data_IF_825929094557
#
_entry.id   IF_825929094557
#
_cell.length_a   1.000
_cell.length_b   1.000
_cell.length_c   1.000
_cell.angle_alpha   90.00
_cell.angle_beta   90.00
_cell.angle_gamma   90.00
#
_symmetry.space_group_name_H-M   'P 1'
#
loop_
_entity.id
_entity.type
_entity.pdbx_description
1 polymer ?
#
# COMPACT_ATOMS: atom_id res chain seq x y z
N UNK A 1 21.91 33.54 7.07
CA UNK A 1 20.83 32.92 6.44
C UNK A 1 19.88 32.05 7.53
N UNK A 2 18.14 32.82 8.24
CA UNK A 2 17.68 32.42 8.88
C UNK A 2 17.61 31.18 9.24
N UNK A 3 18.00 30.22 10.24
CA UNK A 3 17.30 28.88 10.33
C UNK A 3 16.62 28.57 11.76
N UNK A 4 14.95 28.76 11.40
CA UNK A 4 13.85 28.59 12.05
C UNK A 4 13.92 27.60 13.67
N UNK A 5 14.86 26.34 13.37
CA UNK A 5 14.89 25.01 14.27
C UNK A 5 15.78 25.88 15.64
N UNK A 6 16.47 27.40 15.10
CA UNK A 6 17.37 28.01 16.67
C UNK A 6 16.80 29.05 16.89
N UNK A 7 15.67 29.54 15.62
CA UNK A 7 15.21 31.29 16.15
C UNK A 7 13.98 30.65 17.39
N UNK A 8 13.48 29.48 17.42
CA UNK A 8 12.51 29.12 18.83
C UNK A 8 13.53 28.98 19.69
N UNK A 9 14.48 28.83 19.84
CA UNK A 9 14.85 28.28 21.43
C UNK A 9 15.73 29.37 21.70
N UNK A 10 15.53 30.11 21.42
CA UNK A 10 16.90 31.72 21.76
C UNK A 10 15.58 32.65 22.20
N UNK A 11 14.64 32.53 22.74
CA UNK A 11 13.82 33.05 23.55
C UNK A 11 14.45 32.97 25.06
N UNK A 12 15.48 33.70 25.41
CA UNK A 12 15.92 34.18 26.76
C UNK A 12 15.51 35.72 27.22
N UNK A 13 14.67 35.39 27.71
CA UNK A 13 13.78 36.66 28.15
C UNK A 13 14.87 37.25 29.24
N UNK A 14 14.82 38.38 28.36
CA UNK A 14 15.61 39.34 29.39
C UNK A 14 13.75 39.70 29.91
N UNK A 15 14.21 39.76 31.43
CA UNK A 15 13.11 39.79 32.29
C UNK A 15 12.15 39.31 32.95
N UNK A 16 12.23 38.08 33.89
CA UNK A 16 11.19 38.36 34.97
C UNK A 16 10.06 37.36 34.71
N UNK A 17 10.39 35.88 34.83
CA UNK A 17 9.19 34.84 35.65
C UNK A 17 7.86 35.02 34.59
N UNK A 18 7.63 34.18 34.30
CA UNK A 18 6.99 32.51 34.02
C UNK A 18 7.20 31.48 33.27
N UNK A 19 7.87 30.50 33.50
CA UNK A 19 7.77 29.14 32.78
C UNK A 19 6.52 28.60 31.86
N UNK A 20 6.49 29.24 30.71
CA UNK A 20 5.76 28.61 29.34
C UNK A 20 6.62 28.33 28.72
N UNK A 21 7.82 27.06 28.58
CA UNK A 21 8.52 26.15 27.12
C UNK A 21 7.30 26.13 26.08
N UNK A 22 6.79 27.06 25.77
CA UNK A 22 5.79 27.37 24.78
C UNK A 22 5.65 28.68 23.20
N UNK A 23 6.31 28.41 22.21
CA UNK A 23 5.99 29.60 21.34
C UNK A 23 4.57 30.25 21.69
N UNK A 24 4.87 31.76 21.56
CA UNK A 24 3.74 32.51 21.40
C UNK A 24 2.66 32.89 19.89
N UNK A 25 1.97 33.23 19.86
CA UNK A 25 0.96 33.25 18.53
C UNK A 25 1.25 35.01 18.25
N UNK A 26 1.53 35.84 19.25
CA UNK A 26 1.69 36.82 19.33
C UNK A 26 3.17 37.72 18.63
N UNK A 27 4.07 36.77 19.00
CA UNK A 27 5.42 36.69 18.56
C UNK A 27 6.17 37.22 17.35
N UNK A 28 6.83 38.07 17.26
CA UNK A 28 7.40 38.85 15.67
C UNK A 28 7.82 37.49 15.21
N UNK A 29 9.38 36.82 15.84
CA UNK A 29 9.14 35.63 15.38
C UNK A 29 8.24 34.37 14.24
N UNK A 30 7.42 34.26 15.51
CA UNK A 30 6.27 33.36 14.71
C UNK A 30 5.15 33.99 13.73
N UNK A 31 4.96 35.42 13.59
CA UNK A 31 4.82 36.36 12.97
C UNK A 31 5.45 36.31 10.98
N UNK A 32 6.69 36.22 11.42
CA UNK A 32 7.31 36.23 10.08
C UNK A 32 7.73 34.78 9.61
N UNK A 33 7.56 33.84 10.49
CA UNK A 33 7.26 32.42 10.13
C UNK A 33 6.07 31.78 9.50
N UNK A 34 4.96 32.46 10.02
CA UNK A 34 3.74 32.01 9.03
C UNK A 34 4.03 33.16 7.92
N UNK A 35 4.20 33.79 7.29
CA UNK A 35 4.61 34.99 6.38
C UNK A 35 5.17 33.99 5.53
N UNK A 36 6.26 33.14 5.87
CA UNK A 36 7.55 32.59 5.25
C UNK A 36 6.82 31.38 4.49
N UNK A 37 5.67 30.48 5.19
CA UNK A 37 5.67 29.07 4.71
C UNK A 37 3.97 29.52 4.20
N UNK A 38 3.76 30.34 4.27
CA UNK A 38 2.26 31.04 3.77
C UNK A 38 1.59 30.12 3.29
N UNK A 39 1.44 29.79 5.48
CA UNK A 39 0.05 28.98 5.88
C UNK A 39 -1.16 30.16 6.86
N UNK A 40 -1.99 28.72 6.95
CA UNK A 40 -2.59 29.61 8.12
C UNK A 40 -2.32 29.68 9.15
N UNK A 41 -2.69 30.68 10.42
CA UNK A 41 -1.90 30.42 11.77
C UNK A 41 -1.99 28.95 12.42
N UNK A 42 -3.04 28.10 12.82
CA UNK A 42 -3.12 27.33 12.93
C UNK A 42 -2.16 25.93 12.53
N UNK A 43 -1.89 26.20 11.11
CA UNK A 43 -0.79 25.33 10.39
C UNK A 43 0.51 25.36 10.49
N UNK A 44 0.79 27.15 10.88
CA UNK A 44 2.37 27.27 11.28
C UNK A 44 2.74 27.23 12.36
N UNK A 45 1.27 27.32 13.30
CA UNK A 45 1.89 27.04 14.69
C UNK A 45 2.45 25.71 15.09
N UNK A 46 1.62 24.69 14.45
CA UNK A 46 1.67 23.60 14.40
C UNK A 46 3.16 23.14 14.14
N UNK A 47 3.83 23.54 13.36
CA UNK A 47 5.21 23.44 12.40
C UNK A 47 6.16 24.20 13.53
N UNK A 48 5.74 25.23 14.26
CA UNK A 48 6.87 25.90 14.81
C UNK A 48 6.92 25.19 16.54
N UNK A 49 5.96 24.49 16.43
CA UNK A 49 5.99 23.72 18.05
C UNK A 49 6.60 22.66 17.44
N UNK A 50 6.91 22.12 16.68
CA UNK A 50 7.84 20.81 15.77
C UNK A 50 9.38 21.03 16.10
N UNK A 51 9.16 22.52 15.24
CA UNK A 51 10.96 23.03 15.28
C UNK A 51 11.15 23.50 16.88
N UNK A 52 10.22 23.49 17.33
CA UNK A 52 10.78 24.04 19.05
C UNK A 52 11.00 22.48 19.66
N UNK A 53 10.33 21.77 19.26
CA UNK A 53 10.37 19.86 20.14
C UNK A 53 11.62 19.52 19.67
N UNK A 54 11.89 19.53 18.42
CA UNK A 54 13.31 19.11 17.57
C UNK A 54 14.22 19.36 18.01
N UNK A 55 13.83 20.86 18.48
CA UNK A 55 15.61 21.54 19.17
C UNK A 55 15.97 21.12 20.38
N UNK A 56 15.20 20.07 21.27
CA UNK A 56 15.24 20.13 22.22
C UNK A 56 15.13 18.27 22.21
N UNK A 57 14.71 17.34 21.75
CA UNK A 57 14.85 16.40 21.21
C UNK A 57 14.81 15.55 20.24
N UNK A 58 15.42 14.58 20.17
CA UNK A 58 16.01 13.80 18.83
C UNK A 58 14.85 13.35 17.78
N UNK A 59 13.44 13.22 18.71
CA UNK A 59 12.78 12.62 18.12
C UNK A 59 11.34 13.56 18.65
N UNK A 60 10.18 13.56 18.04
CA UNK A 60 8.80 14.12 18.38
C UNK A 60 8.00 12.89 17.97
N UNK A 61 7.00 13.09 19.30
CA UNK A 61 5.75 12.14 19.15
C UNK A 61 4.66 13.24 18.40
N UNK A 62 3.75 12.50 18.20
CA UNK A 62 2.32 12.54 17.98
C UNK A 62 1.91 13.37 19.24
N UNK A 63 1.35 12.88 20.19
CA UNK A 63 0.90 13.54 21.76
C UNK A 63 1.76 14.70 22.12
N UNK A 64 2.98 14.52 21.87
CA UNK A 64 3.87 15.86 22.69
C UNK A 64 3.49 17.05 21.68
N UNK A 65 3.69 16.56 20.64
CA UNK A 65 3.11 17.85 19.45
C UNK A 65 1.94 18.33 19.68
N UNK A 66 0.96 17.54 20.05
CA UNK A 66 -0.49 18.36 19.96
C UNK A 66 -0.65 19.04 21.54
N UNK A 67 -0.31 18.29 22.35
CA UNK A 67 -0.19 18.53 23.52
C UNK A 67 0.57 20.44 24.13
N UNK A 68 1.79 20.12 22.76
CA UNK A 68 2.71 21.44 23.19
C UNK A 68 1.37 22.31 22.57
N UNK A 69 0.90 22.60 21.16
CA UNK A 69 0.12 23.13 20.80
C UNK A 69 -1.30 23.74 20.96
N UNK A 70 -1.64 22.74 22.28
CA UNK A 70 -2.87 23.25 22.34
C UNK A 70 -3.00 23.79 23.55
N UNK A 71 -1.65 24.33 23.91
CA UNK A 71 -1.35 25.14 25.00
C UNK A 71 -2.11 26.91 24.59
N UNK A 72 -1.67 26.78 23.26
CA UNK A 72 -2.75 28.25 22.89
C UNK A 72 -3.13 28.54 21.54
N UNK A 73 -4.08 27.78 21.26
CA UNK A 73 -5.31 26.92 20.16
C UNK A 73 -5.90 25.94 20.92
N UNK A 74 -6.91 26.25 20.24
CA UNK A 74 -8.28 25.12 20.39
C UNK A 74 -7.47 23.75 20.11
N UNK A 75 -7.86 22.59 21.19
CA UNK A 75 -7.43 21.06 20.71
C UNK A 75 -8.01 20.76 19.24
N UNK A 76 -9.38 20.74 18.99
CA UNK A 76 -10.01 20.75 18.08
C UNK A 76 -9.07 21.41 16.56
N UNK A 77 -8.98 22.73 16.50
CA UNK A 77 -8.15 22.92 15.76
C UNK A 77 -6.97 22.49 15.62
N UNK A 78 -5.79 22.13 16.50
CA UNK A 78 -4.64 21.67 16.72
C UNK A 78 -4.70 20.13 15.83
N UNK A 79 -5.82 19.43 16.17
CA UNK A 79 -5.51 18.20 15.91
C UNK A 79 -6.58 18.26 14.06
N UNK A 80 -7.01 19.33 13.36
CA UNK A 80 -7.16 19.14 12.26
C UNK A 80 -5.99 20.04 11.61
N UNK A 81 -5.07 21.19 11.89
CA UNK A 81 -4.51 21.49 11.51
C UNK A 81 -3.22 20.27 11.19
N UNK A 82 -2.77 19.38 12.40
CA UNK A 82 -1.86 17.92 12.24
C UNK A 82 -2.65 17.17 11.46
N UNK A 83 -3.74 16.75 11.47
CA UNK A 83 -4.14 15.96 10.27
C UNK A 83 -3.81 16.50 8.22
N UNK A 84 -4.09 18.21 8.61
CA UNK A 84 -4.13 18.81 7.35
C UNK A 84 -2.50 18.83 6.99
N UNK A 85 -1.50 19.02 7.76
CA UNK A 85 -0.36 18.97 7.70
C UNK A 85 0.38 17.90 7.48
N UNK A 86 -0.09 16.23 7.66
CA UNK A 86 0.09 14.98 7.39
C UNK A 86 -0.49 14.93 5.78
N UNK A 87 -1.43 15.02 5.35
CA UNK A 87 -2.37 14.85 4.08
C UNK A 87 -1.48 15.59 3.66
N UNK A 88 -0.73 17.01 3.81
CA UNK A 88 -0.18 18.03 2.68
C UNK A 88 1.14 17.38 2.31
N UNK A 89 1.53 16.36 3.24
CA UNK A 89 2.95 15.92 3.35
C UNK A 89 3.98 16.49 3.55
N UNK A 90 3.69 17.68 4.75
CA UNK A 90 4.60 18.63 5.32
C UNK A 90 5.59 17.56 6.31
N UNK A 91 4.46 16.73 7.17
CA UNK A 91 4.84 16.12 8.27
C UNK A 91 4.06 14.49 7.91
N UNK A 92 5.15 13.81 8.34
CA UNK A 92 5.35 12.28 7.72
C UNK A 92 5.49 11.51 9.52
N UNK A 93 4.56 10.52 9.03
CA UNK A 93 5.16 9.29 10.23
C UNK A 93 5.41 8.40 9.69
N UNK A 94 6.95 8.22 10.80
CA UNK A 94 7.80 7.25 10.49
C UNK A 94 7.80 5.91 11.72
N UNK A 95 7.13 4.85 10.97
CA UNK A 95 7.44 3.54 12.27
C UNK A 95 8.58 3.03 12.17
N UNK A 96 9.16 2.77 13.23
CA UNK A 96 10.56 2.06 13.71
C UNK A 96 10.11 0.28 12.54
N UNK A 97 11.00 -0.14 11.37
CA UNK A 97 10.13 -1.81 11.05
C UNK A 97 10.61 -2.72 11.97
N UNK A 98 10.88 -2.67 13.15
CA UNK A 98 10.91 -3.84 14.50
C UNK A 98 10.39 -3.28 15.76
N UNK A 99 9.86 -1.96 15.53
CA UNK A 99 8.80 -1.49 16.81
C UNK A 99 8.06 -0.69 16.49
N UNK A 100 6.45 -1.54 16.22
CA UNK A 100 5.44 -0.42 15.77
C UNK A 100 4.56 0.38 16.93
N UNK A 101 5.51 0.47 17.76
CA UNK A 101 5.16 1.45 19.17
C UNK A 101 5.78 2.75 19.51
N UNK A 102 6.91 2.80 18.90
CA UNK A 102 7.92 4.43 18.52
C UNK A 102 7.27 4.85 17.45
N UNK A 103 5.92 5.77 17.18
CA UNK A 103 5.79 6.73 16.65
C UNK A 103 6.94 7.84 16.15
N UNK A 104 7.61 8.05 15.82
CA UNK A 104 8.77 8.90 15.05
C UNK A 104 7.71 10.20 14.30
N UNK A 105 7.56 11.59 14.23
CA UNK A 105 7.22 12.37 13.42
C UNK A 105 8.39 13.11 12.77
N UNK A 106 8.12 12.84 11.32
CA UNK A 106 9.63 13.94 10.99
C UNK A 106 8.89 15.00 9.43
N UNK A 107 9.53 16.28 9.55
CA UNK A 107 9.30 16.65 8.35
C UNK A 107 9.55 16.16 6.78
N UNK A 108 8.71 16.93 6.27
CA UNK A 108 9.34 16.40 4.79
C UNK A 108 10.90 17.24 4.42
N UNK A 109 11.52 16.53 4.02
CA UNK A 109 13.00 16.51 3.87
C UNK A 109 13.14 18.01 2.74
N UNK A 110 12.08 18.33 1.81
CA UNK A 110 12.28 19.85 1.28
C UNK A 110 11.56 20.46 2.13
N UNK A 111 10.88 20.31 2.97
CA UNK A 111 10.22 21.38 3.83
C UNK A 111 11.60 21.43 5.23
N UNK A 112 12.07 20.20 5.59
CA UNK A 112 12.98 20.70 6.25
C UNK A 112 14.19 21.55 5.98
N UNK A 113 14.76 21.39 4.49
CA UNK A 113 15.88 22.18 3.90
C UNK A 113 15.38 23.87 3.93
N UNK A 114 14.35 23.67 3.53
CA UNK A 114 13.35 25.32 3.34
C UNK A 114 13.52 25.78 4.76
N UNK A 115 13.43 25.16 6.00
CA UNK A 115 13.31 25.55 7.21
C UNK A 115 14.71 26.27 7.40
N UNK A 116 15.73 25.45 7.00
CA UNK A 116 17.01 25.10 7.77
C UNK A 116 17.50 26.49 7.39
N UNK A 117 17.50 26.24 5.89
CA UNK A 117 17.83 27.56 5.10
C UNK A 117 16.83 28.67 5.11
N UNK A 118 16.16 29.37 5.67
CA UNK A 118 15.12 29.97 5.10
C UNK A 118 14.49 30.42 3.92
N UNK A 119 14.77 29.42 3.20
CA UNK A 119 14.52 29.87 1.48
C UNK A 119 13.42 29.01 1.19
N UNK A 120 11.96 29.92 0.50
CA UNK A 120 10.70 29.57 0.30
C UNK A 120 10.85 28.77 -0.76
N UNK A 121 11.32 28.75 -2.18
CA UNK A 121 11.35 28.03 -3.30
C UNK A 121 11.55 26.72 -3.14
N UNK A 122 11.75 26.42 -1.74
CA UNK A 122 12.15 24.89 -1.56
C UNK A 122 10.53 24.30 -0.90
N UNK A 123 9.71 24.84 -0.30
CA UNK A 123 8.75 24.68 0.11
C UNK A 123 8.00 23.84 -0.61
N UNK A 124 6.86 23.05 -0.31
CA UNK A 124 6.34 22.03 -0.92
C UNK A 124 5.35 22.74 -1.20
N UNK A 125 5.08 22.36 -2.94
CA UNK A 125 3.30 22.74 -3.45
C UNK A 125 2.56 22.22 -2.99
N UNK A 126 1.53 22.99 -2.82
CA UNK A 126 0.52 22.88 -2.37
C UNK A 126 -0.78 22.00 -3.18
N UNK A 127 -0.30 22.21 -4.32
CA UNK A 127 -1.53 21.80 -5.56
C UNK A 127 -1.68 20.48 -6.18
N UNK A 128 -0.30 19.30 -5.52
CA UNK A 128 -0.98 18.17 -6.24
C UNK A 128 -1.31 17.25 -4.95
N UNK A 129 -0.93 17.95 -3.81
CA UNK A 129 -1.93 17.45 -2.55
C UNK A 129 -2.88 17.02 -2.16
N UNK A 130 -3.90 18.01 -3.10
CA UNK A 130 -5.65 17.72 -2.99
C UNK A 130 -6.39 16.50 -3.43
N UNK A 131 -5.34 15.91 -4.54
CA UNK A 131 -6.25 15.31 -5.18
C UNK A 131 -7.15 14.07 -4.63
N UNK A 132 -6.24 13.71 -3.93
CA UNK A 132 -6.53 12.59 -3.00
C UNK A 132 -6.80 13.02 -1.32
N UNK A 133 -6.81 14.52 -1.06
CA UNK A 133 -7.08 14.95 0.42
C UNK A 133 -7.99 14.06 1.37
N UNK A 134 -9.43 13.54 0.69
CA UNK A 134 -10.24 13.13 1.55
C UNK A 134 -9.59 11.15 1.74
N UNK A 135 -9.35 10.87 0.72
CA UNK A 135 -8.32 9.22 1.23
C UNK A 135 -7.15 8.97 1.67
N UNK A 136 -5.99 10.73 1.92
CA UNK A 136 -5.17 10.74 2.64
C UNK A 136 -5.88 10.71 4.03
N UNK A 137 -6.93 11.36 4.63
CA UNK A 137 -7.39 11.60 6.02
C UNK A 137 -7.74 10.89 5.81
N UNK A 138 -8.51 9.33 5.20
CA UNK A 138 -8.87 8.16 5.72
C UNK A 138 -7.54 7.06 6.06
N UNK A 139 -6.81 7.48 5.55
CA UNK A 139 -5.79 6.32 5.26
C UNK A 139 -4.59 7.09 7.23
N UNK A 140 -4.85 8.79 7.61
CA UNK A 140 -3.92 8.90 8.47
C UNK A 140 -5.64 8.31 9.55
N UNK A 141 -6.65 8.47 9.50
CA UNK A 141 -7.19 7.64 10.47
C UNK A 141 -7.44 6.47 10.78
N UNK A 142 -7.15 5.76 9.70
CA UNK A 142 -7.01 4.27 9.76
C UNK A 142 -5.79 4.00 10.57
N UNK A 143 -4.37 4.73 10.36
CA UNK A 143 -3.08 4.56 10.85
C UNK A 143 -3.10 4.99 12.93
N UNK A 144 -3.89 5.93 12.72
CA UNK A 144 -4.45 6.19 14.34
C UNK A 144 -5.06 5.41 15.12
N UNK A 145 -6.03 4.71 14.32
CA UNK A 145 -6.96 3.63 14.84
C UNK A 145 -5.96 2.54 15.03
N UNK A 146 -5.11 2.05 14.49
CA UNK A 146 -4.27 0.76 14.13
C UNK A 146 -2.66 0.91 15.49
N UNK A 147 -2.57 2.18 16.33
CA UNK A 147 -2.11 2.35 16.36
C UNK A 147 -2.67 2.99 18.11
N UNK A 148 -4.13 2.69 17.99
CA UNK A 148 -4.95 3.06 19.14
C UNK A 148 -5.43 4.34 19.86
N UNK A 149 -4.80 5.31 18.74
CA UNK A 149 -4.54 6.61 19.19
C UNK A 149 -6.53 7.28 19.03
N UNK A 150 -6.94 6.64 18.45
CA UNK A 150 -8.76 6.21 18.04
C UNK A 150 -9.71 5.38 18.41
N UNK A 151 -10.42 4.93 19.08
CA UNK A 151 -10.74 4.35 19.20
C UNK A 151 -11.73 3.45 18.04
N UNK A 152 -12.30 1.95 18.09
CA UNK A 152 -12.92 1.88 16.97
C UNK A 152 -14.17 1.67 17.04
N UNK A 153 -15.27 3.21 18.31
CA UNK A 153 -16.37 3.63 17.74
C UNK A 153 -16.30 4.97 17.26
N UNK A 154 -15.09 5.42 17.25
CA UNK A 154 -14.94 6.61 16.69
C UNK A 154 -14.33 6.18 14.72
N UNK A 155 -14.22 5.51 14.80
CA UNK A 155 -13.50 4.64 13.52
C UNK A 155 -14.82 4.54 12.34
N UNK A 156 -16.08 3.67 13.54
CA UNK A 156 -17.23 3.26 12.97
C UNK A 156 -18.01 4.85 12.84
N UNK A 157 -17.85 5.47 13.63
CA UNK A 157 -18.69 6.88 13.54
C UNK A 157 -18.39 8.01 12.47
N UNK A 158 -16.80 7.54 12.01
CA UNK A 158 -16.36 8.55 11.08
C UNK A 158 -16.22 7.63 9.78
N UNK A 159 -16.48 6.49 9.78
CA UNK A 159 -16.67 5.86 8.44
C UNK A 159 -18.74 5.48 8.30
N UNK A 160 -19.07 5.70 8.82
CA UNK A 160 -20.71 6.03 8.85
C UNK A 160 -21.07 7.62 8.54
N UNK A 161 -20.52 8.51 8.91
CA UNK A 161 -20.36 10.21 8.58
C UNK A 161 -20.18 10.44 6.67
N UNK A 162 -19.14 9.12 6.17
CA UNK A 162 -18.17 9.69 5.09
C UNK A 162 -19.16 8.60 3.64
N UNK A 163 -19.91 7.62 4.39
CA UNK A 163 -20.77 6.47 3.71
C UNK A 163 -22.02 7.02 3.71
N UNK A 164 -22.36 7.81 4.77
CA UNK A 164 -24.20 8.44 4.11
C UNK A 164 -24.18 9.46 3.21
N UNK A 165 -23.04 10.50 2.93
CA UNK A 165 -22.85 11.05 1.46
C UNK A 165 -21.53 11.02 0.74
N UNK A 166 -21.39 9.88 -0.16
CA UNK A 166 -19.85 9.71 -0.42
C UNK A 166 -19.91 10.53 -1.80
N UNK A 167 -19.05 11.48 -1.89
CA UNK A 167 -18.25 12.35 -2.58
C UNK A 167 -17.31 11.56 -3.46
N UNK A 168 -16.82 10.60 -3.14
CA UNK A 168 -15.77 10.22 -4.17
C UNK A 168 -16.39 8.72 -4.87
N UNK A 169 -15.53 8.91 -6.05
CA UNK A 169 -15.93 7.51 -6.43
C UNK A 169 -16.09 6.40 -5.98
N UNK A 170 -14.70 5.96 -5.02
CA UNK A 170 -14.95 4.85 -4.48
C UNK A 170 -15.48 4.47 -3.75
N UNK A 171 -15.65 5.51 -2.70
CA UNK A 171 -17.18 5.82 -2.08
C UNK A 171 -18.62 5.09 -2.51
N UNK A 172 -18.64 5.93 -3.55
CA UNK A 172 -20.29 5.74 -4.48
C UNK A 172 -20.27 3.90 -4.96
N UNK A 173 -18.93 3.82 -5.59
CA UNK A 173 -18.53 1.91 -5.87
C UNK A 173 -18.87 1.12 -4.63
N UNK A 174 -18.00 1.74 -3.48
CA UNK A 174 -18.41 0.79 -2.72
C UNK A 174 -19.46 0.69 -1.54
N UNK A 175 -20.90 1.90 -1.51
CA UNK A 175 -21.59 1.78 -1.63
C UNK A 175 -22.35 0.83 -2.01
N UNK A 176 -22.49 1.18 -3.67
CA UNK A 176 -23.23 0.25 -4.52
C UNK A 176 -23.00 -1.64 -3.70
N UNK A 177 -22.17 -1.63 -2.96
CA UNK A 177 -21.67 -3.28 -2.79
C UNK A 177 -23.23 -3.49 -1.34
N UNK A 178 -23.51 -2.51 -0.38
CA UNK A 178 -24.85 -3.04 -0.20
C UNK A 178 -24.20 -3.47 1.35
N UNK A 179 -22.76 -3.27 1.66
CA UNK A 179 -22.09 -4.05 3.08
C UNK A 179 -22.55 -3.84 4.12
N UNK A 180 -22.16 -4.09 5.19
CA UNK A 180 -22.42 -3.60 6.94
C UNK A 180 -22.01 -2.74 7.12
N UNK A 181 -22.24 -1.51 8.15
CA UNK A 181 -21.44 -0.86 9.13
C UNK A 181 -20.13 -1.28 9.22
N UNK A 182 -20.14 -2.52 9.76
CA UNK A 182 -18.86 -3.35 9.95
C UNK A 182 -17.72 -3.55 9.00
N UNK A 183 -18.58 -4.27 7.64
CA UNK A 183 -17.52 -4.33 6.55
C UNK A 183 -17.58 -3.16 5.63
N UNK A 184 -18.02 -2.02 5.97
CA UNK A 184 -17.46 -0.78 4.51
C UNK A 184 -16.41 -0.63 6.24
N UNK A 185 -16.44 -0.55 7.34
CA UNK A 185 -14.95 -0.05 7.99
C UNK A 185 -13.92 -0.75 8.00
N UNK A 186 -14.08 -1.86 7.78
CA UNK A 186 -13.25 -3.22 7.58
C UNK A 186 -12.58 -2.59 6.42
N UNK A 187 -13.25 -2.53 5.24
CA UNK A 187 -12.59 -2.80 3.63
C UNK A 187 -12.04 -0.91 3.89
N UNK A 188 -12.54 -0.21 4.14
CA UNK A 188 -11.54 1.45 3.96
C UNK A 188 -10.71 0.96 5.31
N UNK A 189 -10.36 0.25 6.11
CA UNK A 189 -9.76 -0.17 7.01
C UNK A 189 -8.27 -0.68 6.53
N UNK A 190 -8.37 -2.41 5.71
CA UNK A 190 -7.48 -3.06 5.21
C UNK A 190 -6.98 -2.24 3.79
N UNK A 191 -7.64 -1.70 3.42
CA UNK A 191 -7.17 -0.69 2.01
C UNK A 191 -5.92 0.73 2.56
N UNK A 192 -6.60 0.95 3.32
CA UNK A 192 -5.73 2.15 3.90
C UNK A 192 -4.44 1.79 4.60
N UNK A 193 -4.56 0.74 5.14
CA UNK A 193 -3.19 -0.08 5.71
C UNK A 193 -2.48 -0.47 4.24
N UNK A 194 -2.85 -0.78 3.88
CA UNK A 194 -2.54 -1.87 2.72
C UNK A 194 -1.81 -0.72 1.32
N UNK A 195 -2.67 0.18 1.12
CA UNK A 195 -1.81 1.76 0.61
C UNK A 195 -0.45 2.23 1.28
N UNK A 196 -0.92 2.31 2.69
CA UNK A 196 0.40 3.36 3.28
C UNK A 196 1.67 2.31 3.51
N UNK A 197 1.56 1.09 3.30
CA UNK A 197 2.78 -0.07 4.01
C UNK A 197 3.05 -0.77 3.21
N UNK A 198 2.39 -0.81 2.04
CA UNK A 198 2.53 -1.97 0.89
C UNK A 198 2.31 -3.11 1.74
N UNK A 199 1.80 -3.45 2.42
CA UNK A 199 1.89 -5.10 3.56
C UNK A 199 1.73 -5.95 2.29
N UNK A 200 1.72 -7.47 2.45
CA UNK A 200 1.28 -8.56 1.72
C UNK A 200 0.29 -9.39 2.38
N UNK A 201 -0.15 -8.66 3.66
CA UNK A 201 -1.04 -9.50 3.79
C UNK A 201 -2.23 -8.38 5.11
N UNK A 202 -3.27 -7.89 4.71
CA UNK A 202 -3.86 -7.41 5.52
C UNK A 202 -4.85 -7.56 6.71
N UNK A 203 -4.69 -9.34 6.70
CA UNK A 203 -5.61 -10.10 7.87
C UNK A 203 -5.14 -9.94 8.93
N UNK A 204 -3.90 -9.70 9.30
CA UNK A 204 -3.37 -9.78 10.73
C UNK A 204 -3.83 -8.14 11.56
N UNK A 205 -3.85 -7.30 10.71
CA UNK A 205 -3.99 -5.75 11.48
C UNK A 205 -6.08 -5.58 11.51
N UNK A 206 -6.44 -6.41 10.67
CA UNK A 206 -7.72 -6.32 10.39
C UNK A 206 -8.08 -7.06 11.80
N UNK A 207 -8.04 -8.30 12.05
CA UNK A 207 -8.40 -9.21 13.22
C UNK A 207 -7.66 -8.32 14.51
N UNK A 208 -6.80 -7.80 15.18
CA UNK A 208 -6.06 -7.23 15.84
C UNK A 208 -7.25 -5.65 16.31
N UNK A 209 -7.42 -4.99 15.22
CA UNK A 209 -8.16 -4.30 15.00
C UNK A 209 -9.66 -4.29 15.59
N UNK A 210 -10.40 -4.94 14.94
CA UNK A 210 -11.94 -5.38 14.95
C UNK A 210 -12.30 -6.50 15.79
N UNK A 211 -11.48 -7.45 16.25
CA UNK A 211 -11.90 -8.28 17.32
C UNK A 211 -11.43 -7.92 19.16
N UNK A 212 -12.36 -8.41 20.45
CA UNK A 212 -11.97 -7.94 21.08
C UNK A 212 -11.59 -9.17 22.06
N UNK A 213 -11.73 -9.62 21.39
CA UNK A 213 -11.57 -11.32 22.03
C UNK A 213 -10.61 -12.39 21.24
N UNK A 214 -10.10 -13.66 21.63
CA UNK A 214 -9.94 -14.97 21.05
C UNK A 214 -10.58 -15.28 20.16
N UNK A 215 -12.36 -15.42 20.40
CA UNK A 215 -13.02 -15.97 20.10
C UNK A 215 -13.67 -15.43 19.11
N UNK A 216 -14.05 -14.12 19.18
CA UNK A 216 -14.34 -13.42 18.01
C UNK A 216 -13.16 -13.01 16.79
N UNK A 217 -11.94 -12.92 17.06
CA UNK A 217 -10.83 -13.48 16.63
C UNK A 217 -10.74 -14.37 14.98
N UNK A 218 -11.15 -15.50 16.08
CA UNK A 218 -10.83 -16.87 15.70
C UNK A 218 -12.42 -16.84 14.56
N UNK A 219 -13.12 -16.45 14.95
CA UNK A 219 -14.68 -16.63 14.11
C UNK A 219 -14.38 -15.12 12.81
N UNK A 220 -13.71 -14.01 13.03
CA UNK A 220 -13.98 -13.08 12.20
C UNK A 220 -12.72 -13.59 10.43
N UNK A 221 -11.45 -14.78 11.46
CA UNK A 221 -10.63 -15.13 10.86
C UNK A 221 -11.17 -16.10 9.88
N UNK A 222 -12.06 -17.27 10.60
CA UNK A 222 -12.73 -18.14 9.92
C UNK A 222 -13.73 -17.86 8.55
N UNK A 223 -14.52 -16.65 8.89
CA UNK A 223 -15.64 -15.75 7.81
C UNK A 223 -14.64 -15.19 7.11
N UNK A 224 -12.99 -14.44 7.35
CA UNK A 224 -12.72 -13.77 6.23
C UNK A 224 -11.83 -14.75 5.47
N UNK A 225 -11.34 -15.86 5.58
CA UNK A 225 -11.14 -17.38 4.91
C UNK A 225 -11.82 -17.76 4.06
N UNK A 226 -13.04 -17.97 4.68
CA UNK A 226 -14.30 -18.17 3.83
C UNK A 226 -14.42 -17.54 2.19
N UNK A 227 -14.45 -18.02 1.47
CA UNK A 227 -14.93 -17.42 -0.02
C UNK A 227 -16.25 -17.22 0.04
N UNK A 228 -16.93 -17.45 1.54
CA UNK A 228 -18.58 -16.78 1.49
C UNK A 228 -18.93 -15.60 1.85
N UNK A 229 -17.57 -14.40 2.42
CA UNK A 229 -17.59 -13.50 3.55
C UNK A 229 -17.89 -12.63 2.19
N UNK A 230 -18.94 -11.36 2.48
CA UNK A 230 -19.31 -10.26 1.55
C UNK A 230 -18.26 -9.44 0.68
N UNK A 231 -16.96 -9.11 1.84
CA UNK A 231 -15.80 -8.38 1.26
C UNK A 231 -15.64 -9.35 -0.55
N UNK A 232 -15.70 -10.64 0.01
CA UNK A 232 -14.84 -10.95 -1.21
C UNK A 232 -15.90 -11.45 -2.27
N UNK A 233 -17.30 -11.83 -1.39
CA UNK A 233 -17.55 -12.19 -3.00
C UNK A 233 -18.18 -10.92 -3.88
N UNK A 234 -18.25 -9.67 -3.15
CA UNK A 234 -18.45 -8.47 -4.23
C UNK A 234 -16.53 -8.31 -4.56
N UNK A 235 -16.14 -8.81 -4.33
CA UNK A 235 -14.69 -8.91 -5.81
C UNK A 235 -14.28 -7.30 -4.73
N UNK A 236 -14.18 -6.93 -3.79
CA UNK A 236 -13.03 -5.96 -2.98
C UNK A 236 -12.01 -6.61 -2.78
N UNK A 237 -11.81 -8.06 -1.97
CA UNK A 237 -10.81 -8.36 -1.31
C UNK A 237 -10.74 -9.70 -2.27
N UNK A 238 -9.76 -10.50 -1.87
CA UNK A 238 -9.27 -11.98 -2.30
C UNK A 238 -8.15 -12.93 -1.44
N UNK A 239 -8.41 -13.52 -1.31
CA UNK A 239 -7.58 -14.66 -0.52
C UNK A 239 -6.42 -15.26 -1.09
N UNK A 240 -5.59 -14.87 -1.40
CA UNK A 240 -4.22 -15.37 -1.78
C UNK A 240 -3.43 -16.04 -0.74
N UNK A 241 -3.10 -17.40 -1.20
CA UNK A 241 -2.27 -18.58 -0.55
C UNK A 241 -0.99 -18.23 -0.72
N UNK A 242 -0.52 -17.87 0.68
CA UNK A 242 1.22 -17.56 0.49
C UNK A 242 1.60 -19.17 1.18
N UNK A 243 3.23 -18.92 1.29
CA UNK A 243 4.26 -19.67 1.98
C UNK A 243 3.45 -20.45 2.88
N UNK A 244 3.46 -22.13 3.25
CA UNK A 244 3.08 -22.49 4.69
C UNK A 244 1.74 -22.89 4.63
N UNK A 245 0.82 -22.70 3.68
CA UNK A 245 -0.69 -22.42 3.66
C UNK A 245 -1.30 -21.24 4.79
N UNK A 246 -0.32 -20.43 4.54
CA UNK A 246 -0.77 -18.90 5.21
C UNK A 246 -1.65 -18.43 3.90
N UNK A 247 -3.11 -17.59 4.57
CA UNK A 247 -3.96 -16.91 3.59
C UNK A 247 -3.61 -15.35 3.97
N UNK A 248 -3.54 -15.47 3.15
CA UNK A 248 -3.46 -13.46 2.95
C UNK A 248 -4.98 -12.51 2.40
N UNK A 249 -5.36 -11.43 2.66
CA UNK A 249 -6.09 -11.00 2.09
C UNK A 249 -5.65 -9.81 1.48
N UNK A 250 -5.92 -9.66 0.29
CA UNK A 250 -5.43 -8.92 -0.13
C UNK A 250 -6.42 -7.91 -1.25
N UNK A 251 -6.67 -6.49 -1.69
CA UNK A 251 -7.47 -6.21 -2.52
C UNK A 251 -7.29 -6.10 -3.97
N UNK A 252 -8.64 -6.09 -4.51
CA UNK A 252 -8.62 -6.59 -5.61
C UNK A 252 -8.33 -5.44 -6.67
N UNK A 253 -8.04 -5.87 -7.92
CA UNK A 253 -7.31 -4.73 -8.96
C UNK A 253 -8.40 -3.89 -9.42
N UNK A 254 -9.78 -4.62 -9.27
CA UNK A 254 -11.05 -3.82 -8.98
C UNK A 254 -11.22 -2.61 -8.33
N UNK A 255 -11.05 -3.03 -7.35
CA UNK A 255 -11.76 -2.22 -6.01
C UNK A 255 -10.46 -0.98 -6.14
N UNK A 256 -8.65 -1.76 -6.45
CA UNK A 256 -8.02 -0.55 -6.68
C UNK A 256 -8.00 0.32 -8.16
N UNK A 257 -8.86 0.18 -8.94
CA UNK A 257 -8.94 1.18 -9.86
C UNK A 257 -10.06 1.97 -9.68
N UNK A 258 -10.95 1.47 -8.95
CA UNK A 258 -11.87 2.38 -8.32
C UNK A 258 -11.61 3.41 -7.97
N UNK A 259 -10.70 3.13 -6.59
CA UNK A 259 -9.79 4.07 -6.24
C UNK A 259 -8.97 5.02 -6.82
N UNK A 260 -7.79 4.34 -7.95
CA UNK A 260 -7.19 4.76 -8.71
C UNK A 260 -7.54 4.33 -10.02
N UNK A 261 -8.23 5.23 -11.02
CA UNK A 261 -8.60 4.64 -12.22
C UNK A 261 -7.80 5.30 -12.75
N UNK A 262 -6.23 5.75 -12.84
CA UNK A 262 -5.21 6.32 -13.69
C UNK A 262 -4.28 5.03 -13.36
N UNK A 263 -4.50 4.13 -12.59
CA UNK A 263 -3.17 2.87 -11.89
C UNK A 263 -2.67 2.17 -13.09
N UNK A 264 -1.68 2.36 -13.69
CA UNK A 264 -1.32 1.55 -14.47
C UNK A 264 -0.42 -0.04 -13.48
N UNK A 265 -1.30 -0.58 -13.41
CA UNK A 265 -0.68 -2.02 -12.51
C UNK A 265 0.46 -2.75 -13.46
N UNK A 266 1.54 -2.15 -13.10
CA UNK A 266 2.98 -3.26 -13.44
C UNK A 266 2.27 -4.54 -12.94
N UNK A 267 1.98 -5.63 -13.97
CA UNK A 267 1.65 -7.37 -13.67
C UNK A 267 3.78 -7.68 -13.08
N UNK A 268 3.75 -7.58 -12.10
CA UNK A 268 5.29 -7.59 -11.40
C UNK A 268 5.92 -8.69 -12.59
N UNK A 269 5.64 -10.17 -12.72
CA UNK A 269 5.62 -11.16 -13.63
C UNK A 269 5.94 -10.92 -14.62
N UNK A 270 5.50 -9.76 -15.34
CA UNK A 270 5.56 -9.45 -16.84
C UNK A 270 6.94 -8.40 -17.21
N UNK A 271 7.26 -8.21 -16.28
CA UNK A 271 8.38 -6.82 -16.69
C UNK A 271 9.83 -7.23 -15.76
N UNK A 272 9.89 -8.81 -15.22
CA UNK A 272 11.21 -8.38 -14.65
C UNK A 272 12.36 -8.78 -16.08
N UNK A 273 13.31 -8.69 -15.65
CA UNK A 273 14.45 -8.39 -17.14
C UNK A 273 14.64 -9.79 -17.70
N UNK A 274 14.97 -10.93 -17.26
CA UNK A 274 14.89 -12.27 -17.33
C UNK A 274 13.66 -13.08 -17.77
N UNK A 275 12.37 -12.37 -17.83
CA UNK A 275 11.60 -13.17 -18.85
C UNK A 275 10.68 -12.04 -19.45
N UNK A 276 10.66 -12.85 -20.95
CA UNK A 276 10.21 -11.60 -22.32
C UNK A 276 8.74 -12.68 -22.79
N UNK A 277 7.88 -11.77 -22.01
CA UNK A 277 6.21 -11.59 -22.87
C UNK A 277 6.29 -11.97 -24.39
N UNK A 278 5.94 -13.46 -24.95
CA UNK A 278 5.28 -13.20 -26.23
C UNK A 278 3.69 -13.34 -26.25
N UNK A 279 3.27 -12.42 -26.85
CA UNK A 279 1.46 -12.56 -27.16
C UNK A 279 1.17 -13.10 -27.89
N UNK A 280 0.33 -14.65 -27.49
CA UNK A 280 0.08 -15.57 -28.77
C UNK A 280 -0.61 -15.01 -29.70
N UNK A 281 -1.03 -13.29 -29.76
CA UNK A 281 -1.87 -13.16 -31.24
C UNK A 281 -0.49 -12.93 -32.39
N UNK A 282 0.56 -12.25 -31.60
CA UNK A 282 1.89 -12.26 -32.40
C UNK A 282 2.36 -13.29 -32.76
N UNK A 283 2.07 -14.46 -32.47
CA UNK A 283 2.37 -16.11 -32.87
C UNK A 283 1.68 -15.95 -34.29
N UNK A 284 2.50 -16.46 -35.31
CA UNK A 284 2.27 -16.92 -36.84
C UNK A 284 2.03 -18.43 -36.64
N UNK A 285 0.61 -18.66 -36.86
CA UNK A 285 0.59 -20.41 -37.28
C UNK A 285 1.58 -20.89 -38.55
N UNK A 286 2.49 -22.06 -37.99
CA UNK A 286 3.36 -22.79 -38.57
C UNK A 286 2.93 -24.31 -38.11
N UNK A 287 2.41 -24.93 -39.62
CA UNK A 287 2.41 -26.78 -39.66
C UNK A 287 3.76 -26.88 -39.30
N UNK A 288 3.89 -27.87 -37.95
CA UNK A 288 5.02 -28.64 -37.42
C UNK A 288 4.93 -29.98 -38.28
N UNK A 289 5.64 -30.71 -38.20
CA UNK A 289 5.72 -32.29 -39.19
C UNK A 289 5.79 -33.17 -38.15
N UNK A 290 5.59 -34.08 -37.14
CA UNK A 290 5.68 -35.30 -36.54
C UNK A 290 5.33 -36.41 -37.43
N UNK A 291 6.40 -37.31 -36.32
CA UNK A 291 5.64 -39.00 -36.81
C UNK A 291 4.78 -39.11 -36.25
N UNK A 292 4.14 -40.75 -36.69
CA UNK A 292 2.87 -40.94 -35.74
C UNK A 292 2.52 -40.92 -34.34
N UNK A 293 3.75 -41.76 -33.74
CA UNK A 293 3.85 -41.83 -32.33
C UNK A 293 3.84 -40.26 -31.60
N UNK A 294 4.50 -39.14 -31.97
CA UNK A 294 5.10 -37.56 -31.31
C UNK A 294 3.16 -37.08 -31.91
N UNK A 295 2.76 -37.44 -33.08
CA UNK A 295 1.47 -36.77 -33.15
C UNK A 295 0.60 -36.97 -32.17
N UNK A 296 0.43 -38.22 -31.73
CA UNK A 296 -0.81 -38.99 -31.00
C UNK A 296 -0.24 -38.16 -29.34
N UNK A 297 1.18 -37.77 -28.56
CA UNK A 297 1.35 -36.99 -27.72
C UNK A 297 0.87 -35.89 -27.42
N UNK A 298 1.68 -34.87 -28.88
CA UNK A 298 1.28 -33.67 -29.17
C UNK A 298 -0.57 -33.47 -28.92
N UNK A 299 -1.31 -34.06 -29.59
CA UNK A 299 -2.85 -34.67 -29.82
C UNK A 299 -3.45 -33.93 -27.87
N UNK A 300 -2.78 -35.58 -27.74
CA UNK A 300 -2.71 -35.63 -25.73
C UNK A 300 -2.80 -34.02 -25.76
N UNK A 301 -1.61 -33.61 -25.37
CA UNK A 301 -1.02 -32.18 -24.55
C UNK A 301 -2.22 -31.47 -25.22
N UNK A 302 -2.37 -30.94 -26.57
CA UNK A 302 -3.29 -30.19 -26.68
C UNK A 302 -4.84 -30.09 -26.38
N UNK A 303 -5.58 -31.07 -26.30
CA UNK A 303 -6.61 -31.49 -25.84
C UNK A 303 -6.62 -31.34 -24.09
N UNK A 304 -5.58 -31.59 -23.21
CA UNK A 304 -5.43 -31.27 -21.93
C UNK A 304 -4.97 -29.96 -21.71
N UNK A 305 -4.73 -29.47 -22.76
CA UNK A 305 -4.13 -27.47 -22.11
C UNK A 305 -5.28 -26.93 -22.71
N UNK A 306 -6.37 -27.52 -23.56
CA UNK A 306 -7.72 -26.78 -24.13
C UNK A 306 -8.14 -26.21 -22.41
N UNK A 307 -8.95 -24.78 -22.45
CA UNK A 307 -9.19 -24.05 -21.06
C UNK A 307 -10.45 -25.09 -20.24
N UNK A 308 -10.85 -25.88 -20.81
CA UNK A 308 -12.05 -26.55 -20.22
C UNK A 308 -11.63 -28.05 -19.58
N UNK A 309 -10.56 -28.44 -20.12
CA UNK A 309 -10.04 -30.07 -20.11
C UNK A 309 -8.78 -29.98 -19.27
N UNK A 310 -8.28 -28.50 -19.06
CA UNK A 310 -7.48 -28.14 -17.75
C UNK A 310 -7.91 -27.70 -16.72
N UNK A 311 -8.87 -27.18 -16.89
CA UNK A 311 -10.04 -26.60 -15.68
C UNK A 311 -10.27 -27.53 -15.11
N UNK A 312 -10.86 -28.53 -15.28
CA UNK A 312 -11.21 -30.26 -14.87
C UNK A 312 -10.12 -31.12 -14.16
N UNK A 313 -8.83 -31.07 -15.24
CA UNK A 313 -7.43 -31.41 -14.40
C UNK A 313 -7.24 -30.87 -12.98
N UNK A 314 -7.39 -29.74 -13.11
CA UNK A 314 -6.81 -28.55 -12.09
C UNK A 314 -7.83 -29.12 -10.81
N UNK A 315 -9.17 -29.43 -10.74
CA UNK A 315 -10.18 -29.58 -9.89
C UNK A 315 -9.68 -30.76 -9.10
N UNK A 316 -10.00 -31.86 -10.30
CA UNK A 316 -9.48 -33.13 -9.83
C UNK A 316 -7.90 -33.32 -8.67
N UNK A 317 -7.14 -32.80 -9.52
CA UNK A 317 -5.41 -32.48 -8.74
C UNK A 317 -6.10 -32.10 -7.35
N UNK A 318 -6.11 -30.88 -7.40
CA UNK A 318 -6.70 -30.16 -5.74
C UNK A 318 -7.46 -31.42 -4.96
N UNK A 319 -8.68 -32.00 -5.60
CA UNK A 319 -9.41 -32.79 -4.22
C UNK A 319 -8.38 -33.50 -4.16
N UNK A 320 -7.19 -34.63 -4.83
CA UNK A 320 -6.14 -35.33 -4.68
C UNK A 320 -5.05 -35.28 -3.96
N UNK A 321 -5.22 -33.45 -3.24
CA UNK A 321 -3.65 -33.14 -2.88
C UNK A 321 -2.59 -32.78 -3.87
N UNK A 322 -2.44 -32.88 -4.94
CA UNK A 322 -1.44 -33.25 -6.23
C UNK A 322 -1.28 -31.57 -6.64
N UNK A 323 0.28 -31.59 -7.17
CA UNK A 323 0.48 -29.95 -8.15
C UNK A 323 -1.16 -30.05 -9.19
N UNK A 324 -1.11 -28.97 -9.12
CA UNK A 324 -2.34 -28.55 -9.90
C UNK A 324 -1.84 -27.89 -11.39
N UNK A 325 -0.30 -27.96 -11.70
CA UNK A 325 0.59 -27.31 -12.83
C UNK A 325 0.78 -28.86 -13.59
N UNK A 326 1.26 -28.32 -14.93
CA UNK A 326 1.73 -29.50 -15.62
C UNK A 326 2.90 -28.88 -16.18
N UNK A 327 3.83 -29.93 -16.41
CA UNK A 327 5.36 -29.66 -16.66
C UNK A 327 5.73 -30.64 -17.49
N UNK A 328 6.26 -30.01 -18.98
CA UNK A 328 6.56 -30.85 -19.87
C UNK A 328 8.01 -31.03 -20.36
N UNK A 329 8.94 -31.32 -20.31
CA UNK A 329 10.33 -32.05 -20.42
C UNK A 329 10.22 -32.39 -22.14
N UNK A 330 10.56 -31.19 -23.18
CA UNK A 330 10.70 -31.69 -24.58
C UNK A 330 12.56 -31.96 -25.15
N UNK A 331 12.77 -33.19 -25.46
CA UNK A 331 14.46 -33.65 -25.50
C UNK A 331 13.97 -33.85 -27.27
N UNK A 332 15.19 -33.90 -27.79
CA UNK A 332 16.05 -33.98 -29.27
C UNK A 332 17.29 -33.24 -29.84
N UNK A 333 17.36 -33.46 -30.75
CA UNK A 333 18.40 -32.73 -31.31
C UNK A 333 18.22 -31.11 -31.56
N UNK A 334 18.99 -30.11 -31.78
CA UNK A 334 19.02 -29.03 -32.42
C UNK A 334 18.11 -29.06 -33.49
N UNK A 335 17.13 -27.60 -33.76
CA UNK A 335 16.27 -27.60 -35.09
C UNK A 335 15.31 -28.55 -34.94
N UNK A 336 14.81 -29.43 -34.24
CA UNK A 336 13.72 -30.31 -34.21
C UNK A 336 12.28 -29.52 -34.07
N UNK A 337 12.62 -28.33 -33.97
CA UNK A 337 11.04 -27.73 -33.82
C UNK A 337 10.83 -27.67 -32.01
N UNK A 338 11.22 -28.25 -31.09
CA UNK A 338 10.98 -27.93 -29.75
C UNK A 338 10.15 -26.80 -29.43
N UNK A 339 11.19 -25.61 -29.07
CA UNK A 339 10.60 -23.86 -29.04
C UNK A 339 9.46 -24.02 -29.81
N UNK A 340 9.22 -24.12 -31.32
CA UNK A 340 8.36 -24.37 -32.06
C UNK A 340 6.92 -24.24 -31.29
N UNK A 341 6.79 -25.43 -31.27
CA UNK A 341 6.08 -26.46 -30.39
C UNK A 341 5.24 -25.57 -29.54
N UNK A 342 6.16 -25.65 -28.73
CA UNK A 342 5.30 -24.19 -27.53
C UNK A 342 4.66 -23.24 -27.89
N UNK A 343 5.21 -22.55 -28.68
CA UNK A 343 4.35 -21.22 -29.45
C UNK A 343 3.43 -21.80 -29.70
N UNK A 344 2.68 -22.84 -31.13
CA UNK A 344 2.04 -23.58 -31.55
C UNK A 344 0.92 -23.62 -30.44
N UNK A 345 1.39 -24.10 -29.26
CA UNK A 345 0.54 -24.44 -28.09
C UNK A 345 0.00 -23.68 -27.67
N UNK A 346 0.65 -22.34 -27.43
CA UNK A 346 0.17 -21.13 -26.99
C UNK A 346 -0.45 -20.67 -27.96
N UNK A 347 -0.73 -20.21 -28.80
CA UNK A 347 -1.55 -19.74 -29.79
C UNK A 347 -2.98 -20.85 -30.07
N UNK A 348 -2.50 -22.01 -29.89
CA UNK A 348 -4.26 -22.84 -30.01
C UNK A 348 -4.61 -23.15 -28.99
N UNK A 349 -4.16 -22.61 -27.37
CA UNK A 349 -4.59 -22.58 -26.41
C UNK A 349 -4.74 -20.73 -25.94
N UNK A 350 -4.94 -20.06 -26.70
CA UNK A 350 -4.85 -18.76 -26.21
C UNK A 350 -4.09 -17.82 -25.04
N UNK A 351 -3.21 -18.52 -25.07
CA UNK A 351 -2.03 -18.55 -23.98
C UNK A 351 -0.59 -17.69 -24.28
N UNK A 352 -0.15 -16.70 -23.45
CA UNK A 352 0.66 -15.72 -23.58
C UNK A 352 2.39 -16.77 -23.19
N UNK A 353 3.16 -16.87 -24.36
CA UNK A 353 4.45 -17.63 -23.91
C UNK A 353 4.95 -16.60 -22.59
N UNK A 354 5.48 -16.87 -21.54
CA UNK A 354 6.80 -16.02 -20.44
C UNK A 354 7.87 -16.95 -21.13
N UNK A 355 9.16 -16.26 -21.75
CA UNK A 355 10.34 -16.79 -22.36
C UNK A 355 11.02 -16.22 -20.74
N UNK A 356 11.81 -17.16 -20.80
CA UNK A 356 12.91 -17.13 -19.33
C UNK A 356 14.50 -17.06 -20.19
N UNK A 357 14.88 -15.49 -19.82
CA UNK A 357 16.14 -15.62 -20.59
C UNK A 357 17.49 -15.88 -19.44
N UNK A 358 17.79 -17.15 -19.85
CA UNK A 358 18.71 -18.27 -18.67
C UNK A 358 19.96 -17.09 -19.16
N UNK A 359 20.47 -16.23 -19.78
CA UNK A 359 21.93 -15.76 -19.88
C UNK A 359 21.23 -14.08 -19.50
N UNK A 360 20.62 -13.81 -18.88
CA UNK A 360 20.50 -12.91 -18.03
C UNK A 360 20.24 -13.04 -16.60
N UNK A 361 20.01 -14.20 -16.27
CA UNK A 361 20.00 -15.21 -14.88
C UNK A 361 21.30 -15.45 -14.30
N UNK A 362 22.23 -15.62 -15.05
CA UNK A 362 23.64 -16.25 -15.08
C UNK A 362 24.61 -14.73 -14.58
N UNK A 363 24.95 -14.94 -13.00
CA UNK A 363 26.04 -14.25 -12.66
C UNK A 363 27.04 -15.19 -12.16
N UNK A 364 28.56 -14.54 -12.61
CA UNK A 364 29.95 -14.78 -11.91
C UNK A 364 29.85 -15.36 -10.39
N UNK A 365 29.16 -14.64 -9.45
CA UNK A 365 29.34 -14.94 -7.92
C UNK A 365 28.36 -16.13 -7.84
N UNK A 366 28.75 -16.95 -6.89
CA UNK A 366 28.43 -18.01 -6.17
C UNK A 366 26.90 -17.71 -5.38
N UNK A 367 26.10 -18.66 -5.50
CA UNK A 367 24.12 -18.61 -4.87
C UNK A 367 23.53 -17.06 -5.51
N UNK A 368 24.49 -15.72 -6.29
CA UNK A 368 23.63 -14.70 -6.60
C UNK A 368 22.52 -15.43 -7.89
N UNK A 369 22.87 -16.31 -8.87
CA UNK A 369 22.23 -17.03 -9.60
C UNK A 369 20.62 -17.50 -8.97
N UNK A 370 21.17 -18.47 -8.31
CA UNK A 370 19.93 -19.29 -7.27
C UNK A 370 19.17 -17.73 -6.53
N UNK A 371 19.61 -16.55 -6.18
CA UNK A 371 19.10 -16.10 -5.26
C UNK A 371 17.88 -15.03 -6.72
N UNK A 372 18.57 -15.18 -7.55
CA UNK A 372 17.95 -14.41 -9.13
C UNK A 372 16.79 -14.87 -9.12
N UNK A 373 17.26 -16.61 -9.25
CA UNK A 373 15.93 -17.47 -9.86
C UNK A 373 14.82 -17.17 -8.77
N UNK A 374 15.20 -17.31 -7.16
CA UNK A 374 14.16 -17.56 -6.56
C UNK A 374 13.53 -16.04 -6.64
N UNK A 375 13.92 -15.10 -6.98
CA UNK A 375 12.91 -13.57 -7.16
C UNK A 375 12.27 -13.31 -8.13
N UNK A 376 12.18 -14.54 -9.18
CA UNK A 376 11.18 -14.33 -10.29
C UNK A 376 10.39 -15.38 -10.10
#
# INVERSE_FOLDING_TARGET
>A
MRNWFTEFTVEKTKRVETKTNCPTLESDVFIEFTAFLGLSVELSFVICCYCLLRSKHKYVSSSELISLASNQLLSEDVELAYEDLLCMGWLINKYDRGNSWDEQIVLNKTLELAIKKSNAELLPRLIENYKYKGLKQLIIKACFLRINEISKQEWLDYITKIMLKPRAKYLIFLKSKRLSKLDNAIVLFATSIYIHERISNCSSPILSTFSNDSITRFKLHAELQSNQHKIITHKLFYNEEQQFGEIALLPTKEWLMAIFPDLKIVNAIADHPALTRINYTSIHEKPLLFNSNKLNDILLFEKLLEPAHFKNYRLKASEMKEMCGLTFLFSGGPGTGKTELCKQLALKTHRDVLLFNVSETKNKYYGETEKNVKSI
#
